data_IF_470497395391
#
_entry.id   IF_470497395391
#
_cell.length_a   1.000
_cell.length_b   1.000
_cell.length_c   1.000
_cell.angle_alpha   90.00
_cell.angle_beta   90.00
_cell.angle_gamma   90.00
#
_symmetry.space_group_name_H-M   'P 1'
#
loop_
_entity.id
_entity.type
_entity.pdbx_description
1 polymer ?
#
# COMPACT_ATOMS: atom_id res chain seq x y z
N UNK A 1 -60.86 -47.34 -21.21
CA UNK A 1 -60.13 -46.46 -19.63
C UNK A 1 -59.44 -45.15 -19.67
N UNK A 2 -59.76 -44.16 -19.62
CA UNK A 2 -59.10 -43.16 -19.55
C UNK A 2 -57.98 -42.95 -18.24
N UNK A 3 -56.69 -42.58 -18.81
CA UNK A 3 -55.93 -42.39 -17.22
C UNK A 3 -54.87 -41.36 -17.73
N UNK A 4 -55.13 -39.87 -16.90
CA UNK A 4 -54.76 -38.73 -16.88
C UNK A 4 -53.25 -38.24 -17.22
N UNK A 5 -53.78 -36.98 -18.14
CA UNK A 5 -53.57 -35.74 -17.51
C UNK A 5 -52.52 -35.13 -17.65
N UNK A 6 -51.88 -34.38 -18.24
CA UNK A 6 -51.36 -33.31 -18.27
C UNK A 6 -50.47 -32.52 -17.36
N UNK A 7 -48.80 -32.39 -17.59
CA UNK A 7 -47.74 -31.24 -17.19
C UNK A 7 -46.84 -31.18 -17.98
N UNK A 8 -46.99 -29.67 -18.41
CA UNK A 8 -46.16 -29.32 -18.92
C UNK A 8 -45.34 -27.93 -18.06
N UNK A 9 -43.87 -28.23 -17.81
CA UNK A 9 -43.33 -27.34 -16.80
C UNK A 9 -42.25 -26.94 -17.97
N UNK A 10 -42.12 -25.74 -18.23
CA UNK A 10 -41.31 -24.86 -19.02
C UNK A 10 -40.81 -24.58 -17.63
N UNK A 11 -38.88 -24.97 -18.46
CA UNK A 11 -37.70 -23.98 -17.05
C UNK A 11 -37.37 -22.81 -18.08
N UNK A 12 -37.85 -21.90 -17.83
CA UNK A 12 -37.16 -20.73 -18.20
C UNK A 12 -36.19 -20.46 -16.94
N UNK A 13 -34.49 -20.56 -17.67
CA UNK A 13 -33.85 -20.35 -16.48
C UNK A 13 -33.13 -19.01 -17.05
N UNK A 14 -33.66 -18.38 -15.49
CA UNK A 14 -33.36 -16.87 -14.79
C UNK A 14 -31.39 -16.92 -15.04
N UNK A 15 -31.23 -16.20 -16.34
CA UNK A 15 -29.52 -16.35 -16.02
C UNK A 15 -29.15 -14.70 -14.90
N UNK A 16 -29.31 -15.05 -13.95
CA UNK A 16 -28.74 -14.02 -13.07
C UNK A 16 -26.93 -14.11 -13.34
N UNK A 17 -26.60 -13.13 -14.18
CA UNK A 17 -25.27 -13.02 -14.61
C UNK A 17 -24.53 -11.56 -13.50
N UNK A 18 -24.03 -12.45 -12.78
CA UNK A 18 -23.01 -11.95 -11.35
C UNK A 18 -21.96 -10.79 -12.24
N UNK A 19 -22.56 -9.74 -12.92
CA UNK A 19 -21.65 -9.00 -13.04
C UNK A 19 -20.34 -8.74 -12.27
N UNK A 20 -19.25 -9.13 -12.40
CA UNK A 20 -18.34 -8.41 -11.63
C UNK A 20 -18.16 -6.60 -11.01
N UNK A 21 -19.13 -6.87 -9.69
CA UNK A 21 -18.60 -5.67 -8.90
C UNK A 21 -17.15 -5.32 -9.49
N UNK A 22 -16.85 -4.14 -10.79
CA UNK A 22 -15.41 -3.63 -10.89
C UNK A 22 -16.08 -2.51 -9.73
N UNK A 23 -15.29 -2.79 -8.23
CA UNK A 23 -15.06 -1.76 -7.26
C UNK A 23 -14.14 -1.01 -7.71
N UNK A 24 -14.50 0.51 -8.02
CA UNK A 24 -13.10 1.22 -8.02
C UNK A 24 -12.18 1.09 -7.08
N UNK A 25 -10.94 0.84 -7.30
CA UNK A 25 -9.78 0.79 -6.68
C UNK A 25 -9.70 2.44 -5.96
N UNK A 26 -10.10 2.11 -4.45
CA UNK A 26 -10.03 3.63 -3.95
C UNK A 26 -8.89 4.06 -3.57
N UNK A 27 -8.96 5.81 -4.46
CA UNK A 27 -7.90 6.61 -5.03
C UNK A 27 -7.86 7.23 -3.55
N UNK A 28 -6.98 7.39 -2.65
CA UNK A 28 -6.86 8.58 -1.91
C UNK A 28 -5.53 9.20 -2.19
N UNK A 29 -6.42 10.40 -1.69
CA UNK A 29 -4.87 12.08 -2.21
C UNK A 29 -3.30 11.51 -1.19
N UNK A 30 -2.27 11.67 -1.99
CA UNK A 30 -1.33 11.20 -1.65
C UNK A 30 -0.39 9.56 -1.87
N UNK A 31 -2.06 9.18 -2.83
CA UNK A 31 -1.22 7.62 -3.61
C UNK A 31 -0.04 8.28 -4.52
N UNK A 32 0.71 7.14 -4.24
CA UNK A 32 2.13 7.11 -4.95
C UNK A 32 2.30 5.34 -5.92
N UNK A 33 2.87 6.08 -7.23
CA UNK A 33 2.47 5.01 -8.01
C UNK A 33 3.45 3.25 -7.72
N UNK A 34 2.72 2.62 -7.53
CA UNK A 34 2.94 1.46 -6.90
C UNK A 34 2.69 1.03 -5.63
N UNK A 35 1.87 1.89 -5.07
CA UNK A 35 0.77 1.62 -3.90
C UNK A 35 0.13 0.14 -3.67
N UNK A 36 0.60 -0.89 -2.49
CA UNK A 36 0.13 -1.36 -2.28
C UNK A 36 -1.09 -1.55 -1.34
N UNK A 37 -2.74 -1.82 -2.43
CA UNK A 37 -4.13 -1.95 -1.33
C UNK A 37 -4.49 -3.21 -1.05
N UNK A 38 -3.11 -4.39 -0.90
CA UNK A 38 -3.45 -5.85 0.53
C UNK A 38 -2.58 -5.48 1.37
N UNK A 39 -2.21 -4.24 1.54
CA UNK A 39 -1.42 -3.69 2.88
C UNK A 39 -1.93 -3.96 4.27
N UNK A 40 -1.53 -4.55 5.17
CA UNK A 40 -2.29 -4.99 6.71
C UNK A 40 -1.42 -4.63 7.09
N UNK A 41 -1.54 -3.73 8.59
CA UNK A 41 -1.16 -3.36 9.64
C UNK A 41 -0.03 -4.65 10.07
N UNK A 42 0.98 -4.50 10.57
CA UNK A 42 1.49 -5.57 11.30
C UNK A 42 1.89 -7.08 10.27
N UNK A 43 1.26 -7.09 9.22
CA UNK A 43 1.87 -7.93 8.25
C UNK A 43 2.99 -7.93 7.53
N UNK A 44 3.16 -9.49 7.77
CA UNK A 44 4.93 -9.43 6.67
C UNK A 44 4.54 -8.47 4.98
N UNK A 45 5.88 -8.06 4.48
CA UNK A 45 6.05 -7.42 3.37
C UNK A 45 7.67 -7.55 2.97
N UNK A 46 7.90 -8.07 1.76
CA UNK A 46 8.60 -8.96 0.70
C UNK A 46 10.06 -7.38 0.24
N UNK A 47 8.80 -5.91 0.16
CA UNK A 47 9.87 -4.51 -0.90
C UNK A 47 10.17 -3.47 0.33
N UNK A 48 11.09 -3.42 1.27
CA UNK A 48 11.28 -2.40 1.83
C UNK A 48 12.53 -1.17 1.53
N UNK A 49 12.70 -1.69 0.50
CA UNK A 49 13.91 -0.79 -0.33
C UNK A 49 13.29 0.29 -1.40
N UNK A 50 12.06 -0.37 -1.86
CA UNK A 50 11.33 0.95 -3.25
C UNK A 50 9.77 0.57 -3.02
N UNK A 51 8.87 1.54 -3.68
CA UNK A 51 7.48 0.94 -3.64
C UNK A 51 7.09 0.71 -2.27
N UNK A 52 7.48 1.16 -1.50
CA UNK A 52 7.32 0.51 -0.10
C UNK A 52 6.06 0.87 0.42
N UNK A 53 5.11 2.07 -0.15
CA UNK A 53 4.12 2.33 0.32
C UNK A 53 2.68 1.51 0.22
N UNK A 54 2.07 1.41 0.87
CA UNK A 54 0.44 0.47 0.91
C UNK A 54 -0.68 1.08 1.39
N UNK A 55 -1.72 0.44 1.67
CA UNK A 55 -2.61 1.07 2.19
C UNK A 55 -4.07 -0.39 2.42
N UNK A 56 -3.87 0.12 3.93
CA UNK A 56 -4.87 -1.66 3.93
C UNK A 56 -6.80 -1.15 3.84
N UNK A 57 -7.30 -1.89 4.43
CA UNK A 57 -8.95 -1.64 4.55
C UNK A 57 -9.48 -0.43 5.03
N UNK A 58 -8.32 0.18 6.36
CA UNK A 58 -9.02 1.19 7.32
C UNK A 58 -8.64 2.14 6.36
N UNK A 59 -7.89 2.18 5.14
CA UNK A 59 -7.22 3.36 4.23
C UNK A 59 -6.28 4.45 5.10
N UNK A 60 -5.32 4.33 5.82
CA UNK A 60 -4.23 4.52 6.75
C UNK A 60 -3.50 3.83 5.79
N UNK A 61 -2.31 5.13 5.53
CA UNK A 61 -1.16 4.86 4.96
C UNK A 61 -0.06 4.45 5.59
N UNK A 62 0.19 3.14 4.71
CA UNK A 62 1.14 2.12 5.31
C UNK A 62 2.28 2.00 4.93
N UNK A 63 3.73 1.65 5.40
CA UNK A 63 4.96 1.75 4.81
C UNK A 63 5.82 0.17 5.01
N UNK A 64 6.27 -0.37 3.68
CA UNK A 64 6.64 -1.74 4.34
C UNK A 64 8.42 -1.41 5.06
N UNK A 65 8.86 -1.49 6.02
CA UNK A 65 9.78 -1.66 7.03
C UNK A 65 10.76 -2.61 7.71
N UNK A 66 11.64 -2.80 7.18
CA UNK A 66 12.73 -4.12 7.71
C UNK A 66 12.66 -3.40 9.03
N UNK A 67 12.35 -4.62 10.32
CA UNK A 67 12.67 -4.19 11.59
C UNK A 67 13.93 -4.33 12.04
N UNK A 68 14.22 -3.10 13.08
CA UNK A 68 15.59 -3.05 13.48
C UNK A 68 16.45 -4.18 13.74
N UNK A 69 17.77 -4.07 13.39
CA UNK A 69 18.50 -5.29 13.62
C UNK A 69 18.44 -5.20 15.23
N UNK A 70 18.41 -6.45 15.80
CA UNK A 70 18.49 -7.01 16.85
C UNK A 70 16.73 -7.35 17.12
N UNK A 71 16.11 -7.48 17.03
CA UNK A 71 14.76 -8.10 17.35
C UNK A 71 14.92 -9.53 17.58
N UNK A 72 14.29 -9.91 18.65
CA UNK A 72 14.33 -11.22 18.68
C UNK A 72 12.67 -12.21 18.24
N UNK A 73 12.50 -13.04 17.74
CA UNK A 73 13.13 -13.72 16.71
C UNK A 73 13.78 -12.96 16.06
N UNK A 74 14.86 -13.06 15.07
CA UNK A 74 15.48 -12.48 14.18
C UNK A 74 14.32 -12.48 13.15
N UNK A 75 14.10 -10.97 12.65
CA UNK A 75 13.18 -10.76 11.77
C UNK A 75 13.71 -10.97 10.65
N UNK A 76 12.79 -11.91 9.49
CA UNK A 76 13.93 -12.50 8.19
C UNK A 76 12.64 -11.50 6.88
N UNK A 77 12.07 -10.31 7.60
CA UNK A 77 10.88 -10.22 6.58
C UNK A 77 10.55 -8.72 7.04
N UNK A 78 10.38 -7.60 5.93
CA UNK A 78 9.52 -7.03 6.46
C UNK A 78 8.18 -6.96 7.15
N UNK A 79 7.70 -5.79 7.59
CA UNK A 79 6.12 -5.56 8.03
C UNK A 79 5.80 -4.29 8.22
N UNK A 80 4.60 -4.23 7.31
CA UNK A 80 3.70 -3.01 7.43
C UNK A 80 3.69 -2.20 8.51
N UNK A 81 4.25 -0.95 8.96
CA UNK A 81 3.85 -0.08 9.72
C UNK A 81 3.13 0.59 8.96
N UNK A 82 2.27 1.65 10.18
CA UNK A 82 1.57 3.17 10.07
C UNK A 82 3.06 4.01 9.33
N UNK A 83 2.38 4.33 8.38
CA UNK A 83 3.63 5.34 7.62
C UNK A 83 2.94 7.03 8.30
N UNK A 84 4.05 7.96 8.35
CA UNK A 84 3.57 9.86 8.35
C UNK A 84 2.70 9.46 7.33
N UNK A 85 2.22 11.41 7.40
CA UNK A 85 1.17 11.56 6.53
C UNK A 85 2.11 11.08 5.00
N UNK A 86 1.71 10.66 4.36
CA UNK A 86 2.14 10.70 2.66
C UNK A 86 2.08 11.54 2.02
N UNK A 87 2.69 12.48 1.14
CA UNK A 87 2.80 13.96 0.42
C UNK A 87 2.74 13.30 -1.27
N UNK A 88 2.50 11.71 -1.30
CA UNK A 88 2.60 11.53 -2.73
C UNK A 88 3.94 11.61 -3.27
N UNK A 89 4.11 11.92 -4.82
CA UNK A 89 5.64 11.85 -5.05
C UNK A 89 5.86 12.76 -5.29
N UNK A 90 7.29 13.85 -4.79
CA UNK A 90 7.70 14.44 -4.33
C UNK A 90 9.22 14.24 -5.30
N UNK A 91 10.24 15.60 -5.13
CA UNK A 91 11.66 16.03 -6.26
C UNK A 91 12.37 16.11 -5.00
N UNK A 92 13.72 15.46 -4.92
CA UNK A 92 14.38 16.00 -4.26
C UNK A 92 15.26 17.47 -3.91
N UNK A 93 15.24 18.05 -2.89
CA UNK A 93 15.61 19.39 -2.72
C UNK A 93 14.17 20.22 -2.99
N UNK A 94 12.92 19.06 -3.13
CA UNK A 94 11.72 20.67 -2.88
C UNK A 94 10.95 21.06 -1.30
N UNK A 95 10.89 22.13 -0.92
CA UNK A 95 10.42 21.97 0.11
C UNK A 95 9.15 21.00 0.64
N UNK A 96 9.47 20.84 1.88
CA UNK A 96 8.28 19.79 2.59
C UNK A 96 8.17 20.59 4.19
N UNK A 97 6.91 20.09 4.57
CA UNK A 97 6.22 20.04 5.58
C UNK A 97 6.81 20.47 6.74
N UNK A 98 7.67 19.49 7.10
CA UNK A 98 8.22 19.10 8.30
C UNK A 98 8.79 17.79 8.83
N UNK A 99 9.76 17.75 9.34
CA UNK A 99 9.86 16.47 10.22
C UNK A 99 8.63 15.43 10.53
N UNK A 100 8.26 14.19 10.40
CA UNK A 100 7.25 13.45 10.06
C UNK A 100 6.22 13.72 9.18
N UNK A 101 6.70 13.77 8.23
CA UNK A 101 6.40 13.22 7.30
C UNK A 101 7.02 12.49 6.02
N UNK A 102 6.14 11.51 5.48
CA UNK A 102 7.05 10.68 4.05
C UNK A 102 6.15 11.11 2.94
N UNK A 103 7.14 11.16 1.84
CA UNK A 103 6.73 10.92 0.41
C UNK A 103 7.56 9.72 -0.59
N UNK A 104 7.22 9.88 -1.75
CA UNK A 104 8.20 8.75 -2.47
C UNK A 104 8.51 9.54 -3.96
N UNK A 105 10.06 9.50 -4.36
CA UNK A 105 10.56 9.86 -5.00
C UNK A 105 9.94 9.25 -6.58
N UNK A 106 9.81 9.91 -7.75
CA UNK A 106 9.96 9.25 -9.33
C UNK A 106 10.22 7.97 -9.45
N UNK A 107 11.53 7.52 -9.07
CA UNK A 107 12.33 6.12 -8.85
C UNK A 107 11.17 5.46 -8.07
N UNK A 108 10.38 6.04 -6.82
CA UNK A 108 9.79 4.64 -6.43
C UNK A 108 10.59 4.68 -4.56
N UNK A 109 11.48 5.51 -4.65
CA UNK A 109 12.46 5.33 -3.53
C UNK A 109 11.33 6.14 -2.50
N UNK A 110 11.61 5.60 -0.86
CA UNK A 110 11.07 6.68 -0.19
C UNK A 110 11.91 8.08 0.59
N UNK A 111 11.26 8.74 0.57
CA UNK A 111 12.07 10.42 0.99
C UNK A 111 11.60 11.02 2.64
N UNK A 112 12.53 11.38 2.92
CA UNK A 112 12.08 12.15 4.00
C UNK A 112 12.35 13.84 4.00
N UNK A 113 11.63 14.54 5.18
CA UNK A 113 11.97 16.05 5.21
C UNK A 113 12.80 16.18 5.96
N UNK A 114 14.42 16.70 5.40
CA UNK A 114 15.22 16.81 6.45
C UNK A 114 15.63 18.41 6.46
N UNK A 115 14.57 19.07 6.69
CA UNK A 115 14.40 20.82 7.45
C UNK A 115 14.71 21.17 5.66
N UNK A 116 16.03 22.61 6.11
CA UNK A 116 16.61 22.93 4.83
C UNK A 116 16.60 22.14 3.61
N UNK A 117 17.17 21.20 3.49
CA UNK A 117 17.96 20.01 2.76
C UNK A 117 16.40 20.03 1.95
N UNK A 118 14.88 20.72 2.23
CA UNK A 118 14.19 19.35 1.41
C UNK A 118 13.61 18.12 1.81
N UNK A 119 12.94 17.60 0.87
CA UNK A 119 12.69 16.03 0.55
C UNK A 119 14.08 15.66 0.05
N UNK A 120 14.42 14.31 0.87
CA UNK A 120 15.85 13.86 0.40
C UNK A 120 15.33 12.06 0.15
N UNK A 121 15.70 11.44 -0.34
CA UNK A 121 15.36 10.14 -0.62
C UNK A 121 16.34 9.33 -0.02
N UNK A 122 15.55 8.35 0.60
CA UNK A 122 16.56 7.87 1.95
C UNK A 122 15.41 7.79 2.97
N UNK A 123 16.06 7.01 4.43
CA UNK A 123 15.74 6.46 4.96
C UNK A 123 16.17 6.63 6.41
N UNK A 124 15.08 6.75 7.64
CA UNK A 124 16.01 6.85 9.07
C UNK A 124 15.66 4.83 9.48
N UNK A 125 17.06 4.96 9.98
CA UNK A 125 17.44 4.11 11.38
C UNK A 125 17.86 4.45 12.43
N UNK A 126 17.90 4.12 13.21
CA UNK A 126 18.50 3.90 14.40
C UNK A 126 19.68 4.72 14.84
N UNK A 127 20.77 5.26 13.74
CA UNK A 127 21.56 5.86 13.66
C UNK A 127 21.86 6.70 12.50
N UNK A 128 20.45 7.35 12.34
CA UNK A 128 20.55 8.87 11.44
C UNK A 128 20.00 8.55 10.25
N UNK A 129 19.72 9.45 9.20
CA UNK A 129 19.31 9.27 7.86
C UNK A 129 20.52 8.83 7.30
N UNK A 130 19.92 7.58 6.56
CA UNK A 130 20.68 6.72 5.62
C UNK A 130 19.94 7.14 3.90
N UNK A 131 21.12 7.76 2.91
CA UNK A 131 20.79 8.02 1.58
C UNK A 131 20.72 6.26 0.76
N UNK A 132 19.58 5.90 0.01
CA UNK A 132 19.75 5.00 -0.55
C UNK A 132 21.14 4.72 -1.42
N UNK A 133 21.20 3.10 -1.42
CA UNK A 133 22.38 2.31 -1.90
C UNK A 133 22.11 3.24 -3.27
N UNK A 134 23.59 4.03 -4.23
CA UNK A 134 24.07 4.44 -5.55
C UNK A 134 23.73 3.37 -6.81
#
# INVERSE_FOLDING_TARGET
MIRELLSAASIAGITIGVAPCAAADPHYDGDVPGMNYQASLGAPCDNYESFIFGRGPSGQAEACHFPPPNQFPAATTGYWVISYPLYGVQQAGAKCPGPQAAAQSDRGLPMLCLGAQGWQEGWFTGAGFFPPSG
#
